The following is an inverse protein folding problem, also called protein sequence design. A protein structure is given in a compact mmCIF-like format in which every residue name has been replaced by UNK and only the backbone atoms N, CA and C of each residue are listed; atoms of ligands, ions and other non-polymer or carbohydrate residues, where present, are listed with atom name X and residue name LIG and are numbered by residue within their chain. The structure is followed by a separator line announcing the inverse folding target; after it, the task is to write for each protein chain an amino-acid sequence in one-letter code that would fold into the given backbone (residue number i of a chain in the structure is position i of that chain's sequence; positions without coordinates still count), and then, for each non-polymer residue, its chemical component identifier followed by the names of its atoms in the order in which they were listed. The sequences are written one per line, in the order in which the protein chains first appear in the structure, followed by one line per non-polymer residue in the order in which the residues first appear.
data_IF_093360477459
#
_entry.id   IF_093360477459
#
_cell.length_a   1.000
_cell.length_b   1.000
_cell.length_c   1.000
_cell.angle_alpha   90.00
_cell.angle_beta   90.00
_cell.angle_gamma   90.00
#
_symmetry.space_group_name_H-M   'P 1'
#
loop_
_entity.id
_entity.type
_entity.pdbx_description
1 polymer ?
#
# COMPACT_ATOMS: atom_id res chain seq x y z
N UNK A 1 7.07 7.32 -11.38
CA UNK A 1 6.15 6.32 -10.19
C UNK A 1 5.31 6.87 -9.72
N UNK A 2 4.36 6.24 -9.57
CA UNK A 2 2.95 6.34 -8.82
C UNK A 2 2.61 5.22 -7.97
N UNK A 3 1.73 5.81 -7.09
CA UNK A 3 0.45 4.62 -6.34
C UNK A 3 -0.29 4.16 -7.25
N UNK A 4 -1.27 3.37 -6.64
CA UNK A 4 -2.20 2.54 -7.24
C UNK A 4 -3.72 3.70 -7.15
N UNK A 5 -3.64 4.36 -6.59
CA UNK A 5 -4.52 5.84 -6.72
C UNK A 5 -3.96 7.18 -7.48
N UNK A 6 -3.05 7.02 -8.34
CA UNK A 6 -1.93 7.93 -9.43
C UNK A 6 -1.63 8.79 -9.31
N UNK A 7 -1.60 8.72 -7.30
CA UNK A 7 -0.37 9.94 -6.62
C UNK A 7 1.12 9.65 -7.78
N UNK A 8 1.88 10.67 -7.34
CA UNK A 8 3.32 10.26 -7.61
C UNK A 8 3.96 9.71 -5.77
N UNK A 9 4.81 9.08 -6.36
CA UNK A 9 5.82 7.99 -5.21
C UNK A 9 6.60 8.57 -4.60
N UNK A 10 7.05 8.77 -3.55
CA UNK A 10 8.25 9.69 -2.80
C UNK A 10 8.64 8.71 -2.35
N UNK A 11 10.09 8.08 -1.99
CA UNK A 11 11.18 8.03 -0.96
C UNK A 11 10.85 9.05 0.33
N UNK A 12 10.28 7.77 1.62
CA UNK A 12 10.05 8.72 3.10
C UNK A 12 8.23 8.39 3.06
N UNK A 13 7.58 8.17 2.27
CA UNK A 13 6.02 7.95 2.09
C UNK A 13 6.15 6.50 3.21
N UNK A 14 4.74 6.53 3.91
CA UNK A 14 4.41 5.38 4.91
C UNK A 14 3.18 5.10 3.49
N UNK A 15 3.32 4.08 3.42
CA UNK A 15 3.04 3.10 2.70
C UNK A 15 2.35 1.78 2.80
N UNK A 16 1.16 1.13 2.37
CA UNK A 16 0.94 0.15 2.37
C UNK A 16 0.69 -1.16 0.66
N UNK A 17 1.65 -2.53 0.96
CA UNK A 17 1.24 -3.04 -0.22
C UNK A 17 0.15 -4.15 -0.36
N UNK A 18 -0.35 -3.47 -1.58
CA UNK A 18 -1.87 -4.40 -1.40
C UNK A 18 -1.39 -5.69 -2.20
N UNK A 19 -2.49 -7.17 -2.27
CA UNK A 19 -2.25 -8.35 -2.95
C UNK A 19 -4.04 -8.49 -3.20
N UNK A 20 -4.86 -8.02 -3.96
CA UNK A 20 -6.15 -8.75 -3.61
C UNK A 20 -6.98 -7.94 -3.04
N UNK A 21 -6.62 -6.88 -2.75
CA UNK A 21 -7.21 -5.54 -1.61
C UNK A 21 -6.66 -6.27 -0.29
N UNK A 22 -5.77 -6.99 -0.18
CA UNK A 22 -5.19 -7.45 1.19
C UNK A 22 -3.81 -6.74 1.74
N UNK A 23 -3.51 -6.40 2.97
CA UNK A 23 -2.68 -5.17 2.96
C UNK A 23 -1.48 -6.54 3.48
N UNK A 24 -0.08 -6.81 2.67
CA UNK A 24 0.56 -7.32 2.96
C UNK A 24 1.83 -6.81 3.27
N UNK A 25 2.38 -5.72 3.67
CA UNK A 25 3.22 -4.66 4.33
C UNK A 25 2.96 -3.43 4.37
N UNK A 26 3.77 -3.45 5.16
CA UNK A 26 3.39 -2.11 5.75
C UNK A 26 4.22 -1.28 6.06
N UNK A 27 4.79 -0.06 5.86
CA UNK A 27 6.15 0.78 6.29
C UNK A 27 6.81 2.17 5.55
N UNK A 28 7.93 2.14 5.23
CA UNK A 28 8.39 3.51 4.81
C UNK A 28 8.92 2.67 3.27
N UNK A 29 8.52 3.83 2.07
CA UNK A 29 9.46 3.73 0.77
C UNK A 29 10.74 4.08 0.88
N UNK A 30 11.66 3.36 0.18
CA UNK A 30 12.91 4.18 0.27
C UNK A 30 13.99 3.64 -0.95
N UNK A 31 14.94 4.11 -1.61
CA UNK A 31 15.66 3.19 -2.84
C UNK A 31 14.71 3.27 -4.20
N UNK A 32 13.52 4.30 -4.05
CA UNK A 32 13.00 4.47 -5.18
C UNK A 32 13.74 5.37 -6.30
N UNK A 33 14.33 4.99 -7.43
CA UNK A 33 14.57 5.95 -8.28
C UNK A 33 13.89 6.72 -9.21
N UNK A 34 13.64 8.13 -9.14
CA UNK A 34 13.16 8.93 -9.98
C UNK A 34 12.72 8.51 -11.54
N UNK A 35 12.46 8.90 -12.53
CA UNK A 35 12.41 8.91 -14.10
C UNK A 35 12.09 7.87 -14.60
N UNK A 36 11.87 6.46 -14.30
CA UNK A 36 12.21 5.00 -14.53
C UNK A 36 10.64 5.13 -15.07
N UNK A 37 9.59 4.26 -15.98
CA UNK A 37 8.91 3.60 -16.46
C UNK A 37 8.39 2.58 -16.13
N UNK A 38 8.99 2.39 -14.38
CA UNK A 38 8.60 0.43 -14.21
C UNK A 38 9.37 0.72 -12.78
N UNK A 39 8.31 -0.16 -11.96
CA UNK A 39 8.56 -0.14 -10.06
C UNK A 39 9.47 -0.15 -9.81
N UNK A 40 9.84 0.29 -8.93
CA UNK A 40 11.33 0.44 -7.95
C UNK A 40 11.27 0.53 -6.67
N UNK A 41 12.06 0.23 -5.97
CA UNK A 41 12.42 0.76 -4.22
C UNK A 41 11.97 -0.67 -3.55
N UNK A 42 12.17 -0.52 -2.67
CA UNK A 42 12.22 -1.08 -1.65
C UNK A 42 11.11 -0.56 0.00
N UNK A 43 10.51 -1.50 0.90
CA UNK A 43 9.64 -0.73 1.80
C UNK A 43 10.45 -1.10 2.96
N UNK A 44 11.21 -0.41 4.01
CA UNK A 44 11.55 -0.57 5.59
C UNK A 44 10.36 -1.35 6.03
N UNK A 45 10.59 -2.35 6.25
CA UNK A 45 8.85 -2.38 7.12
C UNK A 45 9.17 -2.04 8.47
N UNK A 46 8.03 -1.79 9.22
CA UNK A 46 7.59 -1.21 10.23
C UNK A 46 6.77 -2.79 10.94
N UNK A 47 8.01 -2.78 11.74
CA UNK A 47 7.43 -3.97 13.21
C UNK A 47 6.42 -3.30 13.76
N UNK A 48 5.44 -3.79 13.80
CA UNK A 48 4.49 -3.59 15.24
C UNK A 48 4.80 -4.51 16.23
N UNK A 49 4.93 -3.61 17.38
CA UNK A 49 4.76 -4.20 18.38
C UNK A 49 3.65 -5.21 18.58
N UNK A 50 3.20 -6.30 19.41
CA UNK A 50 2.06 -6.57 19.87
C UNK A 50 1.07 -5.48 20.28
N UNK A 51 0.17 -5.18 19.77
CA UNK A 51 -0.90 -3.79 19.93
C UNK A 51 -2.18 -4.50 20.37
N UNK A 52 -2.87 -3.63 20.90
CA UNK A 52 -4.22 -3.70 21.64
C UNK A 52 -5.40 -3.62 20.45
N UNK A 53 -5.75 -3.99 20.14
CA UNK A 53 -7.03 -4.52 19.58
C UNK A 53 -8.66 -3.77 20.05
N UNK A 54 -8.62 -2.26 19.64
CA UNK A 54 -9.66 -1.49 19.62
C UNK A 54 -10.74 -1.94 18.49
N UNK A 55 -11.50 -2.91 19.45
CA UNK A 55 -12.79 -3.18 18.12
C UNK A 55 -13.40 -3.04 17.26
N UNK A 56 -13.41 -0.91 17.79
CA UNK A 56 -13.95 -0.14 17.16
C UNK A 56 -13.15 1.06 16.05
N UNK A 57 -12.31 0.70 16.43
CA UNK A 57 -10.82 0.98 15.31
C UNK A 57 -10.36 0.10 14.37
N UNK A 58 -10.78 -1.08 14.56
CA UNK A 58 -10.44 -2.43 13.79
C UNK A 58 -11.32 -2.29 12.45
N UNK A 59 -11.30 -3.07 11.54
CA UNK A 59 -12.14 -3.50 10.22
C UNK A 59 -11.34 -4.85 10.06
N UNK A 60 -12.31 -5.56 9.54
CA UNK A 60 -12.00 -6.86 8.99
C UNK A 60 -11.19 -6.81 7.61
N UNK A 61 -10.15 -7.76 7.49
CA UNK A 61 -9.90 -7.70 5.96
C UNK A 61 -10.49 -7.91 4.79
N UNK A 62 -11.37 -8.53 5.09
CA UNK A 62 -12.64 -8.72 3.71
C UNK A 62 -13.40 -7.59 3.62
N UNK A 63 -13.44 -6.59 4.37
CA UNK A 63 -14.58 -5.77 4.84
C UNK A 63 -13.56 -4.14 3.80
N UNK A 64 -12.24 -4.46 4.17
CA UNK A 64 -11.40 -3.44 3.47
C UNK A 64 -11.45 -3.94 2.29
N UNK A 65 -11.13 -4.95 1.66
CA UNK A 65 -10.62 -5.48 0.04
C UNK A 65 -12.12 -4.72 -0.37
N UNK A 66 -13.44 -5.39 -0.13
CA UNK A 66 -14.73 -4.67 -0.69
C UNK A 66 -14.02 -3.57 -0.89
N UNK A 67 -14.35 -2.59 0.17
CA UNK A 67 -13.78 -0.94 0.40
C UNK A 67 -12.94 -0.44 -0.85
N UNK A 68 -11.66 -1.50 -0.92
CA UNK A 68 -10.73 -0.85 -2.30
C UNK A 68 -11.23 -1.26 -3.13
N UNK A 69 -12.16 -2.03 -3.49
CA UNK A 69 -12.62 -2.59 -5.08
C UNK A 69 -13.19 -1.99 -5.37
N UNK A 70 -14.60 -1.20 -4.50
CA UNK A 70 -15.35 -0.18 -5.38
C UNK A 70 -14.68 1.29 -5.06
N UNK A 71 -13.18 1.57 -5.07
CA UNK A 71 -13.01 2.84 -5.80
C UNK A 71 -11.61 2.04 -6.59
N UNK A 72 -11.80 0.68 -7.17
CA UNK A 72 -10.75 0.32 -8.12
C UNK A 72 -9.32 0.37 -7.76
N UNK A 73 -9.15 0.08 -6.10
CA UNK A 73 -7.74 -0.05 -5.92
C UNK A 73 -7.37 -1.39 -5.43
N UNK A 74 -8.47 -2.33 -5.47
CA UNK A 74 -7.95 -3.55 -5.43
C UNK A 74 -7.27 -4.09 -6.67
N UNK A 75 -7.20 -3.53 -7.91
CA UNK A 75 -6.40 -3.81 -9.20
C UNK A 75 -5.84 -3.21 -9.58
N UNK A 76 -4.59 -3.70 -10.37
CA UNK A 76 -3.20 -2.81 -10.78
C UNK A 76 -3.68 -1.94 -11.67
N UNK A 77 -3.13 -0.74 -11.54
CA UNK A 77 -3.47 0.05 -12.82
C UNK A 77 -3.05 -0.63 -14.03
N UNK A 78 -3.70 0.03 -15.41
CA UNK A 78 -3.11 -0.05 -16.61
C UNK A 78 -1.84 0.16 -16.92
N UNK A 79 -1.00 -0.25 -17.77
CA UNK A 79 0.30 0.65 -18.53
C UNK A 79 1.45 1.59 -17.96
N UNK A 80 1.54 0.52 -16.51
CA UNK A 80 2.62 0.94 -15.84
C UNK A 80 2.98 0.50 -14.84
#
# INVERSE_FOLDING_TARGET
MHYRNGREAKNGDKIVKLDGGKVVSFGVLHSATPGNDYCNGNIATIQSPNDYACMVDCITVDDLAAILAKHGLDKRPDGK
#
